data_IF_732818105406
#
_entry.id   IF_732818105406
#
_cell.length_a   1.000
_cell.length_b   1.000
_cell.length_c   1.000
_cell.angle_alpha   90.00
_cell.angle_beta   90.00
_cell.angle_gamma   90.00
#
_symmetry.space_group_name_H-M   'P 1'
#
loop_
_entity.id
_entity.type
_entity.pdbx_description
1 polymer ?
#
# COMPACT_ATOMS: atom_id res chain seq x y z
N UNK A 1 20.88 47.51 -113.02
CA UNK A 1 20.73 48.04 -111.90
C UNK A 1 19.64 46.99 -111.46
N UNK A 2 19.50 45.95 -111.17
CA UNK A 2 19.52 45.49 -109.62
C UNK A 2 18.22 46.51 -108.47
N UNK A 3 17.34 45.48 -108.90
CA UNK A 3 16.61 45.72 -107.51
C UNK A 3 16.39 44.75 -106.89
N UNK A 4 16.34 44.11 -105.75
CA UNK A 4 16.85 42.85 -105.45
C UNK A 4 15.15 42.42 -105.04
N UNK A 5 15.00 41.22 -105.40
CA UNK A 5 13.95 40.11 -105.01
C UNK A 5 13.08 40.66 -103.73
N UNK A 6 11.89 40.92 -103.88
CA UNK A 6 10.81 41.25 -102.58
C UNK A 6 11.03 39.98 -101.60
N UNK A 7 10.97 40.30 -100.36
CA UNK A 7 11.57 39.81 -98.72
C UNK A 7 10.57 38.49 -98.88
N UNK A 8 10.29 37.52 -99.55
CA UNK A 8 9.44 36.47 -99.19
C UNK A 8 9.87 35.79 -98.33
N UNK A 9 9.27 35.98 -97.38
CA UNK A 9 10.10 35.33 -95.53
C UNK A 9 9.29 33.85 -96.07
N UNK A 10 10.68 32.97 -96.19
CA UNK A 10 10.00 31.03 -96.20
C UNK A 10 8.47 31.21 -95.46
N UNK A 11 7.51 30.10 -95.45
CA UNK A 11 6.35 29.54 -94.63
C UNK A 11 6.75 29.31 -93.31
N UNK A 12 8.02 28.80 -93.21
CA UNK A 12 8.62 28.02 -91.97
C UNK A 12 9.20 29.60 -91.13
N UNK A 13 9.84 30.28 -91.70
CA UNK A 13 9.97 31.88 -90.85
C UNK A 13 9.29 32.22 -90.60
N UNK A 14 8.24 32.57 -90.96
CA UNK A 14 6.66 33.28 -90.79
C UNK A 14 6.25 32.43 -89.36
N UNK A 15 6.15 31.28 -89.29
CA UNK A 15 5.40 30.08 -87.96
C UNK A 15 6.33 30.15 -87.33
N UNK A 16 7.41 29.96 -87.55
CA UNK A 16 8.68 30.77 -85.89
C UNK A 16 8.39 31.63 -85.58
N UNK A 17 8.11 33.08 -86.14
CA UNK A 17 7.91 34.18 -86.05
C UNK A 17 6.53 34.29 -85.29
N UNK A 18 5.82 33.68 -85.70
CA UNK A 18 4.05 33.52 -84.95
C UNK A 18 4.21 32.33 -83.82
N UNK A 19 5.25 31.19 -83.66
CA UNK A 19 4.61 30.76 -82.20
C UNK A 19 5.83 31.59 -80.98
N UNK A 20 7.19 32.17 -81.67
CA UNK A 20 7.41 33.14 -80.84
C UNK A 20 6.79 34.10 -80.05
N UNK A 21 5.93 34.90 -81.14
CA UNK A 21 5.03 35.90 -80.45
C UNK A 21 3.97 35.51 -79.44
N UNK A 22 3.21 33.71 -79.98
CA UNK A 22 2.61 33.65 -79.10
C UNK A 22 3.17 32.65 -77.46
N UNK A 23 4.42 32.81 -77.99
CA UNK A 23 5.03 32.46 -76.29
C UNK A 23 5.16 33.82 -75.54
N UNK A 24 6.23 34.56 -76.61
CA UNK A 24 6.02 36.41 -75.61
C UNK A 24 5.24 36.40 -74.87
N UNK A 25 3.86 36.79 -75.64
CA UNK A 25 2.01 36.85 -75.13
C UNK A 25 1.79 35.76 -74.11
N UNK A 26 2.18 34.78 -74.26
CA UNK A 26 1.94 33.97 -73.00
C UNK A 26 2.69 34.68 -71.73
N UNK A 27 4.15 34.78 -72.07
CA UNK A 27 4.61 35.57 -70.77
C UNK A 27 4.01 36.51 -70.32
N UNK A 28 3.70 37.41 -71.27
CA UNK A 28 2.96 38.54 -70.30
C UNK A 28 1.83 39.05 -69.52
N UNK A 29 0.96 37.50 -70.71
CA UNK A 29 0.05 37.93 -69.77
C UNK A 29 0.34 37.06 -67.92
N UNK A 30 0.93 35.90 -68.16
CA UNK A 30 1.46 35.53 -67.00
C UNK A 30 2.20 36.30 -66.06
N UNK A 31 2.73 37.17 -66.43
CA UNK A 31 3.39 38.17 -65.13
C UNK A 31 2.39 39.21 -64.85
N UNK A 32 1.18 39.71 -66.01
CA UNK A 32 0.40 40.42 -65.93
C UNK A 32 -0.80 40.06 -64.38
N UNK A 33 -0.81 38.90 -64.73
CA UNK A 33 -1.86 37.95 -63.78
C UNK A 33 -0.82 37.84 -62.16
N UNK A 34 0.22 37.99 -62.17
CA UNK A 34 0.88 37.48 -61.21
C UNK A 34 1.06 38.57 -60.58
N UNK A 35 1.36 39.49 -61.13
CA UNK A 35 1.43 41.20 -60.84
C UNK A 35 0.12 41.73 -60.47
N UNK A 36 -1.05 41.52 -60.88
CA UNK A 36 -2.40 41.59 -60.47
C UNK A 36 -2.78 40.81 -58.98
N UNK A 37 -2.33 39.42 -58.99
CA UNK A 37 -2.47 38.67 -57.36
C UNK A 37 -1.24 39.62 -56.53
N UNK A 38 -0.35 39.96 -56.83
CA UNK A 38 0.81 40.70 -55.99
C UNK A 38 0.02 41.87 -54.92
N UNK A 39 -0.60 42.88 -56.33
CA UNK A 39 -1.38 43.74 -55.95
C UNK A 39 -2.57 43.46 -55.36
N UNK A 40 -3.47 42.58 -54.92
CA UNK A 40 -4.81 42.28 -54.80
C UNK A 40 -4.09 41.40 -53.22
N UNK A 41 -2.87 40.78 -53.15
CA UNK A 41 -2.55 40.34 -51.79
C UNK A 41 -1.68 41.47 -50.68
N UNK A 42 -1.14 42.65 -51.50
CA UNK A 42 -0.97 43.90 -50.36
C UNK A 42 -2.23 44.76 -50.04
N UNK A 43 -3.16 44.86 -51.47
CA UNK A 43 -4.13 45.12 -50.59
C UNK A 43 -5.13 44.54 -49.27
N UNK A 44 -4.62 43.18 -49.47
CA UNK A 44 -5.40 42.59 -48.57
C UNK A 44 -4.73 42.41 -46.90
N UNK A 45 -3.53 42.59 -47.24
CA UNK A 45 -2.64 42.71 -45.88
C UNK A 45 -2.97 43.87 -45.57
N UNK A 46 -2.81 45.00 -46.21
CA UNK A 46 -2.65 46.29 -45.70
C UNK A 46 -4.78 47.13 -45.41
N UNK A 47 -4.90 46.23 -45.90
CA UNK A 47 -6.62 46.36 -45.59
C UNK A 47 -7.05 46.82 -43.94
N UNK A 48 -7.05 47.53 -43.27
CA UNK A 48 -7.90 47.93 -41.33
C UNK A 48 -8.56 46.88 -40.89
N UNK A 49 -9.58 46.17 -42.31
CA UNK A 49 -10.83 45.86 -41.49
C UNK A 49 -10.43 44.27 -41.80
N UNK A 50 -9.60 43.71 -42.58
CA UNK A 50 -8.88 42.28 -42.72
C UNK A 50 -7.72 42.22 -41.38
N UNK A 51 -7.02 43.19 -41.41
CA UNK A 51 -6.00 43.43 -40.35
C UNK A 51 -6.66 43.23 -38.85
N UNK A 52 -7.81 44.22 -38.66
CA UNK A 52 -8.59 44.01 -36.96
C UNK A 52 -9.40 42.96 -37.07
N UNK A 53 -9.64 42.34 -38.12
CA UNK A 53 -10.89 40.66 -38.14
C UNK A 53 -9.39 39.45 -37.81
N UNK A 54 -8.59 39.62 -38.41
CA UNK A 54 -7.43 38.99 -38.14
C UNK A 54 -6.91 38.83 -36.92
N UNK A 55 -6.55 39.77 -36.27
CA UNK A 55 -6.10 40.29 -34.65
C UNK A 55 -7.14 39.91 -33.90
N UNK A 56 -8.27 40.18 -33.99
CA UNK A 56 -9.23 39.71 -33.10
C UNK A 56 -9.75 38.44 -32.95
N UNK A 57 -9.65 37.65 -34.65
CA UNK A 57 -9.47 35.98 -34.35
C UNK A 57 -8.18 35.17 -33.59
N UNK A 58 -7.12 36.18 -33.65
CA UNK A 58 -5.71 35.73 -33.07
C UNK A 58 -6.32 36.06 -31.19
N UNK A 59 -6.62 37.26 -31.09
CA UNK A 59 -6.97 37.83 -29.35
C UNK A 59 -8.04 36.74 -29.10
N UNK A 60 -8.99 36.06 -29.28
CA UNK A 60 -10.06 35.22 -29.25
C UNK A 60 -9.36 33.89 -28.78
N UNK A 61 -8.83 33.47 -29.69
CA UNK A 61 -8.00 32.26 -30.13
C UNK A 61 -6.93 31.95 -28.66
N UNK A 62 -6.05 33.12 -28.11
CA UNK A 62 -5.73 32.88 -27.38
C UNK A 62 -6.15 33.26 -25.75
N UNK A 63 -7.00 34.35 -25.67
CA UNK A 63 -8.07 34.43 -24.62
C UNK A 63 -8.72 32.71 -24.29
N UNK A 64 -9.18 32.22 -25.44
CA UNK A 64 -10.20 30.74 -25.23
C UNK A 64 -8.70 29.48 -25.23
N UNK A 65 -7.31 29.76 -24.80
CA UNK A 65 -6.13 29.01 -24.71
C UNK A 65 -6.15 29.22 -23.34
N UNK A 66 -5.74 30.38 -22.50
CA UNK A 66 -5.66 31.46 -21.44
C UNK A 66 -6.54 30.97 -20.48
N UNK A 67 -7.52 31.22 -20.69
CA UNK A 67 -9.01 30.65 -19.99
C UNK A 67 -9.05 29.08 -19.90
N UNK A 68 -8.44 28.20 -20.89
CA UNK A 68 -8.14 27.06 -20.17
C UNK A 68 -7.03 26.55 -19.34
N UNK A 69 -6.56 27.18 -19.75
CA UNK A 69 -5.15 27.15 -18.95
C UNK A 69 -5.63 27.48 -17.54
N UNK A 70 -6.27 28.62 -17.44
CA UNK A 70 -6.27 29.06 -15.59
C UNK A 70 -7.83 28.07 -15.39
N UNK A 71 -8.65 27.50 -15.87
CA UNK A 71 -9.48 26.22 -15.84
C UNK A 71 -8.90 25.44 -15.03
N UNK A 72 -7.76 24.87 -15.87
CA UNK A 72 -7.29 23.68 -15.37
C UNK A 72 -6.38 23.95 -14.36
N UNK A 73 -5.50 25.24 -14.23
CA UNK A 73 -4.76 25.16 -13.04
C UNK A 73 -5.53 25.67 -11.77
N UNK A 74 -6.71 25.97 -12.05
CA UNK A 74 -7.28 26.34 -10.55
C UNK A 74 -8.19 24.75 -10.07
N UNK A 75 -8.17 24.24 -11.16
CA UNK A 75 -8.77 22.90 -10.65
C UNK A 75 -8.00 21.67 -10.15
N UNK A 76 -6.64 22.41 -10.58
CA UNK A 76 -5.02 21.14 -9.95
C UNK A 76 -5.15 22.00 -8.33
N UNK A 77 -5.13 23.91 -8.42
CA UNK A 77 -5.15 23.55 -6.90
C UNK A 77 -6.31 23.67 -5.81
N UNK A 78 -7.60 23.33 -6.79
CA UNK A 78 -8.61 23.06 -5.56
C UNK A 78 -8.47 21.44 -4.93
N UNK A 79 -7.82 20.51 -6.02
CA UNK A 79 -7.94 18.80 -6.10
C UNK A 79 -6.56 18.75 -4.78
N UNK A 80 -5.32 19.87 -5.00
CA UNK A 80 -4.40 19.93 -3.88
C UNK A 80 -4.68 20.49 -2.95
N UNK A 81 -5.43 21.29 -2.60
CA UNK A 81 -6.15 21.89 -1.46
C UNK A 81 -7.08 20.68 -0.78
N UNK A 82 -8.00 20.08 -1.56
CA UNK A 82 -8.74 19.14 -1.02
C UNK A 82 -7.97 17.67 -0.06
N UNK A 83 -6.51 17.23 -1.13
CA UNK A 83 -5.54 16.51 -0.96
C UNK A 83 -5.18 16.41 0.63
N UNK A 84 -4.74 17.98 0.06
CA UNK A 84 -3.86 18.46 1.89
C UNK A 84 -4.87 18.50 3.22
N UNK A 85 -6.60 19.09 2.90
CA UNK A 85 -7.29 19.28 3.74
C UNK A 85 -7.45 17.37 4.07
N UNK A 86 -7.43 16.44 3.15
CA UNK A 86 -7.90 14.98 3.40
C UNK A 86 -6.57 14.10 4.00
N UNK A 87 -5.58 14.82 4.17
CA UNK A 87 -4.17 13.95 4.49
C UNK A 87 -3.90 14.69 5.78
N UNK A 88 -4.27 16.00 6.06
CA UNK A 88 -3.99 16.51 7.65
C UNK A 88 -5.50 15.67 8.51
N UNK A 89 -6.84 16.04 8.21
CA UNK A 89 -7.79 15.13 8.97
C UNK A 89 -6.99 13.31 9.14
N UNK A 90 -6.47 12.76 8.26
CA UNK A 90 -6.30 11.64 8.29
C UNK A 90 -5.37 11.70 9.01
N UNK A 91 -4.01 12.28 9.27
CA UNK A 91 -2.95 12.63 9.70
C UNK A 91 -3.49 12.54 11.77
N UNK A 92 -4.31 13.54 12.00
CA UNK A 92 -5.03 13.93 13.40
C UNK A 92 -5.87 12.63 13.56
N UNK A 93 -6.40 11.92 12.53
CA UNK A 93 -7.52 10.59 13.49
C UNK A 93 -6.01 9.67 13.29
N UNK A 94 -5.29 9.24 12.75
CA UNK A 94 -4.37 8.76 13.26
C UNK A 94 -3.79 8.77 14.50
N UNK A 95 -3.20 10.18 14.96
CA UNK A 95 -2.98 10.58 15.65
C UNK A 95 -3.69 10.62 16.88
N UNK A 96 -4.92 10.83 16.74
CA UNK A 96 -6.09 10.56 17.71
C UNK A 96 -6.34 9.11 18.04
N UNK A 97 -6.15 8.25 17.39
CA UNK A 97 -6.29 6.52 17.23
C UNK A 97 -4.98 6.11 18.08
N UNK A 98 -3.45 6.51 17.81
CA UNK A 98 -2.77 6.28 18.56
C UNK A 98 -2.59 6.43 20.10
N UNK A 99 -3.33 7.74 20.44
CA UNK A 99 -3.15 8.39 21.89
C UNK A 99 -4.08 7.56 22.44
N UNK A 100 -5.23 7.12 21.65
CA UNK A 100 -6.11 6.09 22.10
C UNK A 100 -5.52 5.05 22.69
N UNK A 101 -4.98 4.36 21.70
CA UNK A 101 -4.14 3.00 22.06
C UNK A 101 -3.07 3.14 23.05
N UNK A 102 -2.30 4.43 23.04
CA UNK A 102 -1.35 4.51 24.00
C UNK A 102 -2.23 4.15 25.72
N UNK A 103 -3.51 4.93 25.72
CA UNK A 103 -4.17 5.49 27.12
C UNK A 103 -4.35 4.04 27.58
N UNK A 104 -4.87 3.64 26.68
CA UNK A 104 -5.61 2.30 26.62
C UNK A 104 -4.86 1.18 26.57
N UNK A 105 -3.27 0.95 26.38
CA UNK A 105 -2.75 0.38 26.92
C UNK A 105 -1.68 0.61 28.35
N UNK A 106 -1.66 1.72 28.24
CA UNK A 106 -1.31 2.12 30.13
C UNK A 106 -2.23 1.58 31.11
N UNK A 107 -3.63 1.95 30.51
CA UNK A 107 -4.71 1.35 31.65
C UNK A 107 -4.72 -0.01 31.56
N UNK A 108 -4.35 -0.77 31.28
CA UNK A 108 -4.17 -1.87 31.07
C UNK A 108 -3.26 -2.91 31.70
N UNK A 109 -1.92 -1.88 31.61
CA UNK A 109 -0.31 -2.25 32.03
C UNK A 109 -0.82 -1.84 33.89
N UNK A 110 -1.51 -0.60 34.01
CA UNK A 110 -1.72 -0.17 35.51
C UNK A 110 -2.54 -1.23 36.43
N UNK A 111 -3.35 -1.62 35.65
CA UNK A 111 -4.63 -2.69 36.45
C UNK A 111 -4.24 -3.90 36.16
N UNK A 112 -3.03 -4.43 35.45
CA UNK A 112 -2.35 -5.78 35.63
C UNK A 112 -1.85 -5.66 36.64
N UNK A 113 -0.78 -4.82 36.53
CA UNK A 113 0.24 -4.35 37.90
C UNK A 113 -0.36 -4.36 39.26
N UNK A 114 -1.90 -3.82 39.37
CA UNK A 114 -2.10 -3.94 40.21
C UNK A 114 -2.73 -5.07 40.78
N UNK A 115 -3.21 -6.12 39.89
CA UNK A 115 -4.18 -7.06 40.32
C UNK A 115 -3.06 -8.16 40.46
N UNK A 116 -1.59 -8.06 39.66
CA UNK A 116 -0.53 -8.61 40.49
C UNK A 116 0.00 -8.49 41.80
N UNK A 117 -0.20 -7.04 42.43
CA UNK A 117 0.01 -6.84 43.67
C UNK A 117 -0.78 -6.90 44.41
N UNK A 118 -1.73 -7.10 44.38
CA UNK A 118 -3.04 -7.92 44.76
C UNK A 118 -2.94 -9.04 45.29
N UNK A 119 -2.62 -10.12 43.90
CA UNK A 119 -2.24 -10.90 44.01
C UNK A 119 -0.91 -11.49 45.29
N UNK A 120 0.09 -10.84 45.04
CA UNK A 120 1.41 -11.08 45.85
C UNK A 120 0.71 -10.63 47.69
N UNK A 121 -0.20 -10.02 47.93
CA UNK A 121 -0.22 -9.44 49.20
C UNK A 121 -1.10 -10.44 49.66
N UNK A 122 -2.04 -11.42 49.01
CA UNK A 122 -3.12 -12.05 49.32
C UNK A 122 -2.50 -13.32 49.59
N UNK A 123 -1.47 -13.78 48.70
CA UNK A 123 -0.78 -14.99 48.85
C UNK A 123 0.46 -14.67 49.95
N UNK A 124 1.03 -13.71 50.34
CA UNK A 124 1.90 -13.26 51.92
C UNK A 124 0.65 -13.41 52.93
N UNK A 125 -0.32 -12.60 52.87
CA UNK A 125 -1.52 -12.94 53.89
C UNK A 125 -1.95 -14.37 54.17
N UNK A 126 -2.39 -15.28 53.09
CA UNK A 126 -2.37 -16.48 53.43
C UNK A 126 -1.27 -17.38 53.84
N UNK A 127 -0.13 -17.06 53.59
CA UNK A 127 1.37 -17.58 54.16
C UNK A 127 1.72 -16.99 55.54
N UNK A 128 1.62 -15.76 56.22
CA UNK A 128 1.10 -15.43 57.23
C UNK A 128 0.54 -16.15 57.75
N UNK A 129 -0.69 -16.19 57.73
CA UNK A 129 -1.86 -17.37 58.82
C UNK A 129 -1.69 -18.25 58.64
N UNK A 130 -0.76 -18.94 57.80
CA UNK A 130 -0.62 -20.69 58.05
C UNK A 130 0.87 -20.98 58.72
N UNK A 131 1.94 -19.96 58.49
CA UNK A 131 2.74 -20.85 59.28
C UNK A 131 2.96 -19.28 60.55
N UNK A 132 2.38 -18.42 60.69
CA UNK A 132 2.64 -17.51 62.37
C UNK A 132 1.76 -17.21 62.87
N UNK A 133 0.38 -17.82 62.42
CA UNK A 133 -0.75 -18.10 63.37
C UNK A 133 -1.01 -19.92 63.80
N UNK A 134 -0.64 -20.60 62.68
CA UNK A 134 -1.73 -21.54 62.71
C UNK A 134 -0.78 -22.95 62.76
N UNK A 135 0.89 -22.19 62.83
CA UNK A 135 1.94 -23.45 62.84
C UNK A 135 1.52 -24.52 62.46
N UNK A 136 1.22 -24.09 60.92
CA UNK A 136 1.04 -25.62 59.66
C UNK A 136 0.06 -26.47 60.07
N UNK A 137 -0.66 -26.22 61.19
CA UNK A 137 -1.73 -26.82 62.19
C UNK A 137 -1.00 -28.41 62.32
N UNK A 138 -0.08 -27.95 63.38
CA UNK A 138 0.92 -29.18 64.42
C UNK A 138 0.54 -29.13 65.38
N UNK A 139 -0.15 -29.75 66.00
CA UNK A 139 -0.01 -30.53 66.80
C UNK A 139 0.70 -31.05 67.89
N UNK A 140 0.91 -30.67 69.17
CA UNK A 140 2.13 -30.91 70.18
C UNK A 140 1.85 -32.69 70.16
N UNK A 141 1.36 -33.34 69.37
CA UNK A 141 1.18 -34.78 69.55
C UNK A 141 1.83 -35.66 68.55
N UNK A 142 2.56 -35.39 67.48
CA UNK A 142 2.62 -35.65 66.36
C UNK A 142 4.64 -36.17 66.08
N UNK A 143 4.81 -37.30 65.94
CA UNK A 143 6.18 -37.57 66.22
C UNK A 143 7.07 -37.11 65.53
N UNK A 144 8.08 -36.28 66.11
CA UNK A 144 9.29 -35.26 65.07
C UNK A 144 9.85 -35.95 63.71
N UNK A 145 9.40 -37.06 63.48
CA UNK A 145 9.86 -37.75 62.19
C UNK A 145 8.41 -37.31 60.89
N UNK A 146 7.15 -37.10 61.12
CA UNK A 146 6.21 -37.04 60.21
C UNK A 146 5.81 -35.29 60.01
N UNK A 147 6.52 -34.13 61.23
CA UNK A 147 6.21 -32.89 61.15
C UNK A 147 6.90 -32.51 59.97
N UNK A 148 7.58 -32.94 59.29
CA UNK A 148 8.46 -32.31 58.27
C UNK A 148 7.43 -32.69 56.80
N UNK A 149 7.31 -34.01 56.59
CA UNK A 149 6.21 -34.23 55.58
C UNK A 149 4.82 -33.37 55.57
N UNK A 150 3.82 -33.26 56.93
CA UNK A 150 3.05 -32.50 57.07
C UNK A 150 2.86 -31.27 56.82
N UNK A 151 4.08 -30.58 57.19
CA UNK A 151 4.70 -29.38 56.34
C UNK A 151 4.74 -28.77 55.14
N UNK A 152 5.43 -29.99 54.84
CA UNK A 152 5.60 -29.78 53.22
C UNK A 152 4.37 -29.86 52.44
N UNK A 153 3.33 -30.92 52.90
CA UNK A 153 2.15 -30.80 52.34
C UNK A 153 1.03 -29.96 52.35
N UNK A 154 1.64 -29.15 53.73
CA UNK A 154 0.30 -28.08 54.01
C UNK A 154 0.96 -26.84 52.91
N UNK A 155 1.97 -26.62 52.59
CA UNK A 155 2.62 -25.79 51.77
C UNK A 155 2.56 -25.93 50.61
N UNK A 156 2.18 -26.98 49.47
CA UNK A 156 1.75 -27.74 48.44
C UNK A 156 0.11 -27.63 47.95
N UNK A 157 -0.35 -27.85 49.44
CA UNK A 157 -1.86 -27.56 48.96
C UNK A 157 -2.11 -25.90 49.22
N UNK A 158 -1.61 -25.35 49.63
CA UNK A 158 -1.22 -23.81 49.78
C UNK A 158 -1.36 -23.00 48.45
N UNK A 159 0.03 -23.72 47.80
CA UNK A 159 0.47 -22.87 46.24
C UNK A 159 -0.77 -24.01 45.47
N UNK A 160 -1.03 -25.21 45.70
CA UNK A 160 -2.13 -25.06 44.52
C UNK A 160 -3.27 -24.29 44.62
N UNK A 161 -3.88 -23.67 45.78
CA UNK A 161 -4.98 -23.13 46.40
C UNK A 161 -4.53 -21.14 45.38
N UNK A 162 -3.56 -21.11 45.61
CA UNK A 162 -2.71 -19.83 44.57
C UNK A 162 -2.61 -19.74 43.75
N UNK A 163 -2.11 -21.31 43.17
CA UNK A 163 -2.54 -21.39 42.10
C UNK A 163 -3.63 -21.31 41.05
N UNK A 164 -4.69 -21.36 41.98
CA UNK A 164 -6.45 -22.30 41.27
C UNK A 164 -6.78 -20.97 41.56
N UNK A 165 -7.28 -20.30 43.00
CA UNK A 165 -7.75 -19.44 43.44
C UNK A 165 -7.89 -17.99 42.55
N UNK A 166 -8.87 -17.42 42.43
CA UNK A 166 -8.93 -16.28 42.23
C UNK A 166 -8.60 -15.21 43.20
N UNK A 167 -7.62 -13.54 42.89
CA UNK A 167 -7.50 -12.68 44.10
C UNK A 167 -8.51 -12.85 45.20
N UNK A 168 -10.45 -12.25 44.37
CA UNK A 168 -11.31 -12.54 45.51
C UNK A 168 -11.56 -13.76 46.14
N UNK A 169 -11.22 -15.03 45.90
CA UNK A 169 -11.74 -16.25 46.42
C UNK A 169 -10.37 -16.34 47.58
N UNK A 170 -9.03 -15.74 47.02
CA UNK A 170 -7.86 -15.98 48.36
C UNK A 170 -8.00 -15.05 49.11
N UNK A 171 -8.85 -13.89 49.35
CA UNK A 171 -8.89 -12.83 50.10
C UNK A 171 -10.43 -13.25 50.81
N UNK A 172 -11.39 -13.29 50.28
CA UNK A 172 -12.17 -14.73 51.09
C UNK A 172 -11.90 -15.43 52.30
N UNK A 173 -10.83 -16.59 51.55
CA UNK A 173 -10.48 -17.39 51.85
C UNK A 173 -9.86 -16.92 53.69
N UNK A 174 -8.93 -15.79 52.74
CA UNK A 174 -7.47 -15.34 54.10
C UNK A 174 -8.65 -14.50 55.24
N UNK A 175 -9.91 -14.31 54.78
CA UNK A 175 -11.13 -13.88 55.59
C UNK A 175 -11.32 -14.75 56.95
N UNK A 176 -11.95 -15.55 56.25
CA UNK A 176 -12.62 -16.89 56.81
C UNK A 176 -11.49 -17.71 57.21
N UNK A 177 -10.38 -18.12 57.38
CA UNK A 177 -8.93 -18.51 58.20
C UNK A 177 -8.86 -17.44 59.42
N UNK A 178 -8.62 -15.80 59.14
CA UNK A 178 -8.68 -14.85 60.42
C UNK A 178 -9.82 -15.24 60.84
N UNK A 179 -11.08 -15.19 61.12
CA UNK A 179 -12.45 -15.02 61.25
C UNK A 179 -12.36 -16.71 62.31
N UNK A 180 -11.65 -17.38 61.66
CA UNK A 180 -11.79 -18.93 62.60
C UNK A 180 -10.75 -18.85 63.70
N UNK A 181 -11.65 -18.23 64.95
CA UNK A 181 -11.04 -18.18 66.03
C UNK A 181 -10.44 -19.30 67.26
N UNK A 182 -10.52 -20.67 66.45
CA UNK A 182 -9.79 -22.01 67.07
C UNK A 182 -9.56 -22.51 65.64
N UNK A 183 -8.20 -23.00 65.94
CA UNK A 183 -6.64 -24.29 64.30
C UNK A 183 -7.89 -25.00 64.22
N UNK A 184 -8.95 -26.21 64.72
CA UNK A 184 -9.29 -27.02 64.02
C UNK A 184 -9.85 -26.44 63.34
N UNK A 185 -10.96 -25.71 63.04
CA UNK A 185 -12.01 -24.87 62.44
C UNK A 185 -11.30 -24.29 61.23
N UNK A 186 -10.20 -23.46 61.03
CA UNK A 186 -9.09 -23.44 60.16
C UNK A 186 -8.71 -24.09 59.48
N UNK A 187 -8.08 -25.73 59.91
CA UNK A 187 -7.61 -26.60 58.97
C UNK A 187 -8.82 -26.89 58.50
N UNK A 188 -10.03 -27.34 59.01
CA UNK A 188 -11.26 -28.02 58.10
C UNK A 188 -11.93 -26.88 57.22
N UNK A 189 -11.42 -25.59 57.60
CA UNK A 189 -11.97 -24.62 56.79
C UNK A 189 -10.69 -24.55 55.12
N UNK A 190 -9.34 -24.61 55.36
CA UNK A 190 -8.48 -24.62 54.78
C UNK A 190 -8.40 -25.85 53.73
N UNK A 191 -8.81 -27.45 54.37
CA UNK A 191 -9.21 -28.82 53.87
C UNK A 191 -9.94 -29.01 52.75
N UNK A 192 -11.16 -28.37 53.09
CA UNK A 192 -12.42 -28.64 52.37
C UNK A 192 -12.14 -27.50 50.97
N UNK A 193 -11.85 -26.26 51.44
CA UNK A 193 -11.06 -25.72 50.06
C UNK A 193 -10.29 -26.47 49.18
N UNK A 194 -9.46 -27.06 49.40
CA UNK A 194 -8.45 -27.34 48.75
C UNK A 194 -8.96 -28.52 48.23
N UNK A 195 -10.00 -29.92 48.84
CA UNK A 195 -10.66 -30.66 48.30
C UNK A 195 -11.07 -30.44 47.11
N UNK A 196 -12.45 -28.86 47.21
CA UNK A 196 -13.19 -28.42 46.20
C UNK A 196 -12.06 -28.60 45.12
N UNK A 197 -11.13 -27.60 45.50
CA UNK A 197 -10.10 -27.34 44.32
C UNK A 197 -9.82 -28.60 43.44
N UNK A 198 -9.23 -29.50 44.32
CA UNK A 198 -8.36 -30.57 43.90
C UNK A 198 -9.75 -31.71 42.57
N UNK A 199 -10.95 -31.60 43.21
CA UNK A 199 -12.19 -32.53 43.08
C UNK A 199 -12.73 -31.24 41.49
N UNK A 200 -12.35 -30.29 41.27
CA UNK A 200 -12.43 -29.24 40.07
C UNK A 200 -11.63 -29.75 39.07
N UNK A 201 -10.53 -29.61 39.07
CA UNK A 201 -9.44 -30.18 38.51
C UNK A 201 -9.61 -31.64 37.87
N UNK A 202 -10.02 -32.26 38.55
CA UNK A 202 -10.45 -33.73 38.30
C UNK A 202 -11.64 -33.53 37.16
N UNK A 203 -12.27 -33.08 37.76
CA UNK A 203 -13.50 -32.86 36.56
C UNK A 203 -13.36 -32.22 35.43
N UNK A 204 -12.58 -31.21 34.99
CA UNK A 204 -12.17 -30.14 34.01
C UNK A 204 -11.13 -31.37 33.15
N UNK A 205 -10.21 -32.51 33.94
CA UNK A 205 -9.37 -33.49 32.97
C UNK A 205 -10.10 -34.27 32.35
N UNK A 206 -11.56 -34.97 32.64
CA UNK A 206 -11.78 -35.57 32.57
C UNK A 206 -12.90 -34.89 30.81
N UNK A 207 -13.16 -34.09 31.21
CA UNK A 207 -14.19 -33.33 30.05
C UNK A 207 -13.18 -32.53 29.08
N UNK A 208 -11.95 -32.16 29.20
CA UNK A 208 -10.99 -32.04 27.69
C UNK A 208 -10.84 -33.33 27.31
N UNK A 209 -10.62 -34.95 27.71
CA UNK A 209 -10.44 -35.95 27.34
C UNK A 209 -11.42 -36.49 26.23
N UNK A 210 -12.53 -35.67 26.91
CA UNK A 210 -13.91 -36.63 26.01
C UNK A 210 -14.37 -36.00 24.16
N UNK A 211 -13.56 -34.30 24.16
CA UNK A 211 -13.52 -33.83 23.19
C UNK A 211 -12.70 -34.31 21.65
N UNK A 212 -12.61 -35.52 21.63
CA UNK A 212 -11.72 -35.73 20.67
C UNK A 212 -12.28 -36.64 19.60
N UNK A 213 -14.21 -36.89 19.83
CA UNK A 213 -14.84 -37.99 18.71
C UNK A 213 -14.97 -36.66 17.86
N UNK A 214 -15.26 -36.36 16.58
CA UNK A 214 -15.86 -35.98 15.45
C UNK A 214 -17.09 -36.88 15.29
N UNK A 215 -18.20 -36.48 15.79
CA UNK A 215 -19.56 -37.10 15.10
C UNK A 215 -19.89 -35.41 14.73
N UNK A 216 -20.66 -36.47 13.10
CA UNK A 216 -21.13 -35.31 12.37
C UNK A 216 -22.44 -35.10 12.49
N UNK A 217 -22.34 -33.09 12.77
CA UNK A 217 -23.72 -32.51 12.26
C UNK A 217 -23.40 -31.01 11.88
N UNK A 218 -23.77 -30.40 11.02
CA UNK A 218 -23.44 -29.18 10.77
C UNK A 218 -24.19 -27.96 11.19
N UNK A 219 -23.67 -26.84 11.11
CA UNK A 219 -23.40 -25.67 11.51
C UNK A 219 -22.51 -24.74 11.52
N UNK A 220 -22.72 -23.79 10.90
CA UNK A 220 -22.29 -22.96 10.71
C UNK A 220 -21.52 -21.96 11.50
N UNK A 221 -20.00 -21.36 11.44
CA UNK A 221 -20.18 -19.93 10.77
C UNK A 221 -18.21 -20.12 10.31
N UNK A 222 -18.37 -19.32 9.51
CA UNK A 222 -17.15 -18.07 9.52
C UNK A 222 -15.59 -18.67 10.24
N UNK A 223 -15.04 -19.01 9.43
CA UNK A 223 -13.68 -19.31 9.69
C UNK A 223 -12.60 -19.17 8.50
N UNK A 224 -12.04 -17.98 8.29
CA UNK A 224 -10.70 -17.73 7.48
C UNK A 224 -10.81 -18.66 5.87
N UNK A 225 -10.99 -17.22 4.92
CA UNK A 225 -11.28 -18.15 4.08
C UNK A 225 -9.68 -18.04 3.15
N UNK A 226 -8.55 -18.10 3.97
CA UNK A 226 -7.26 -18.24 3.43
C UNK A 226 -6.95 -19.72 3.05
N UNK A 227 -7.73 -20.60 4.12
CA UNK A 227 -7.07 -22.05 4.11
C UNK A 227 -8.18 -22.61 3.07
N UNK A 228 -9.21 -22.15 2.67
CA UNK A 228 -10.29 -23.31 1.50
C UNK A 228 -9.55 -23.00 0.01
N UNK A 229 -8.26 -22.32 -0.16
CA UNK A 229 -7.93 -22.33 -1.83
C UNK A 229 -6.82 -23.25 -1.56
N UNK A 230 -6.71 -24.26 -2.24
CA UNK A 230 -6.04 -25.25 -2.42
C UNK A 230 -5.45 -24.75 -4.05
N UNK A 231 -3.75 -25.06 -4.24
CA UNK A 231 -2.97 -24.97 -5.08
C UNK A 231 -3.91 -25.05 -6.42
N UNK A 232 -4.50 -26.27 -6.45
CA UNK A 232 -4.95 -27.00 -7.41
C UNK A 232 -6.20 -26.35 -7.89
N UNK A 233 -7.16 -26.12 -6.53
CA UNK A 233 -8.28 -24.82 -6.68
C UNK A 233 -8.13 -23.59 -7.40
N UNK A 234 -6.80 -22.67 -7.23
CA UNK A 234 -6.59 -21.66 -8.06
C UNK A 234 -6.04 -22.04 -9.51
N UNK A 235 -5.31 -23.23 -9.99
CA UNK A 235 -5.02 -23.74 -11.12
C UNK A 235 -6.54 -23.73 -12.28
N UNK A 236 -7.26 -24.44 -11.51
CA UNK A 236 -9.20 -24.75 -11.98
C UNK A 236 -9.86 -23.50 -12.36
N UNK A 237 -9.89 -22.36 -10.92
CA UNK A 237 -10.19 -21.27 -11.13
C UNK A 237 -9.46 -20.39 -12.41
N UNK A 238 -7.97 -20.28 -12.68
CA UNK A 238 -7.84 -19.28 -13.93
C UNK A 238 -7.97 -19.92 -14.75
N UNK A 239 -7.94 -21.19 -15.36
CA UNK A 239 -8.64 -21.65 -16.64
C UNK A 239 -9.86 -21.07 -16.75
N UNK A 240 -11.02 -21.81 -15.97
CA UNK A 240 -12.39 -21.12 -15.86
C UNK A 240 -12.47 -19.91 -16.12
N UNK A 241 -11.76 -18.84 -15.50
CA UNK A 241 -11.78 -17.32 -15.76
C UNK A 241 -11.26 -17.28 -17.34
N UNK A 242 -10.63 -17.32 -17.62
CA UNK A 242 -10.04 -17.63 -19.28
C UNK A 242 -11.12 -18.22 -20.58
N UNK A 243 -11.75 -19.16 -19.98
CA UNK A 243 -12.80 -20.07 -21.04
C UNK A 243 -13.82 -19.36 -20.98
N UNK A 244 -14.32 -18.51 -19.84
CA UNK A 244 -15.71 -17.89 -19.68
C UNK A 244 -14.59 -16.64 -19.82
N UNK A 245 -15.22 -15.58 -20.63
CA UNK A 245 -14.62 -13.89 -20.63
C UNK A 245 -15.53 -12.62 -20.04
N UNK A 246 -15.53 -11.73 -19.97
CA UNK A 246 -15.93 -10.55 -19.32
C UNK A 246 -16.95 -10.35 -20.87
N UNK A 247 -18.30 -10.75 -19.84
CA UNK A 247 -19.43 -10.25 -20.74
C UNK A 247 -20.92 -10.97 -20.61
N UNK A 248 -20.47 -12.26 -20.11
CA UNK A 248 -21.42 -13.45 -19.63
C UNK A 248 -22.23 -12.89 -18.75
N UNK A 249 -23.49 -12.84 -18.37
CA UNK A 249 -24.33 -13.12 -17.82
C UNK A 249 -24.04 -13.76 -16.60
N UNK A 250 -23.93 -13.61 -15.30
CA UNK A 250 -23.89 -14.56 -14.51
C UNK A 250 -22.55 -14.89 -14.30
N UNK A 251 -21.37 -14.39 -14.99
CA UNK A 251 -20.08 -15.14 -15.16
C UNK A 251 -19.95 -16.03 -13.84
N UNK A 252 -19.61 -15.09 -12.78
CA UNK A 252 -19.17 -15.61 -11.62
C UNK A 252 -20.18 -16.92 -11.32
N UNK A 253 -20.92 -17.19 -11.11
CA UNK A 253 -21.96 -18.68 -11.03
C UNK A 253 -21.65 -19.87 -11.68
N UNK A 254 -21.10 -19.42 -13.13
CA UNK A 254 -21.28 -20.64 -13.84
C UNK A 254 -19.37 -20.73 -13.72
N UNK A 255 -18.46 -19.96 -13.32
CA UNK A 255 -17.20 -20.17 -12.55
C UNK A 255 -17.19 -20.99 -11.54
N UNK A 256 -17.82 -20.89 -10.75
CA UNK A 256 -18.23 -21.43 -9.58
C UNK A 256 -18.63 -22.81 -9.82
N UNK A 257 -19.41 -23.01 -10.36
CA UNK A 257 -20.14 -24.26 -11.38
C UNK A 257 -19.03 -24.99 -11.56
N UNK A 258 -18.24 -24.47 -12.64
CA UNK A 258 -17.19 -25.43 -12.87
C UNK A 258 -16.27 -25.91 -11.63
N UNK A 259 -15.73 -24.84 -11.22
CA UNK A 259 -14.20 -25.24 -9.92
C UNK A 259 -15.14 -26.43 -9.73
N UNK A 260 -16.66 -26.05 -8.89
CA UNK A 260 -17.50 -27.37 -7.48
C UNK A 260 -17.07 -28.84 -8.38
N UNK A 261 -17.71 -28.29 -9.96
CA UNK A 261 -17.07 -30.32 -10.72
C UNK A 261 -15.63 -30.79 -11.17
N UNK A 262 -14.98 -29.38 -10.82
CA UNK A 262 -13.41 -30.02 -10.92
C UNK A 262 -12.89 -30.62 -9.44
N UNK A 263 -13.44 -30.45 -8.67
CA UNK A 263 -12.53 -30.79 -7.29
C UNK A 263 -13.86 -31.17 -6.51
N UNK A 264 -13.62 -32.21 -5.74
CA UNK A 264 -13.91 -33.01 -5.15
C UNK A 264 -14.66 -32.68 -3.50
N UNK A 265 -15.41 -32.45 -3.22
CA UNK A 265 -15.42 -31.65 -1.51
C UNK A 265 -15.22 -31.00 -1.22
N UNK A 266 -14.87 -30.10 -1.80
CA UNK A 266 -15.46 -28.56 -1.45
C UNK A 266 -16.70 -27.64 -2.67
N UNK A 267 -17.81 -26.73 -1.74
CA UNK A 267 -18.17 -26.03 -2.63
C UNK A 267 -18.29 -24.36 -2.43
N UNK A 268 -17.71 -23.92 -3.49
CA UNK A 268 -17.47 -22.48 -3.36
C UNK A 268 -18.95 -21.73 -4.63
N UNK A 269 -18.83 -20.60 -3.77
CA UNK A 269 -19.85 -19.73 -4.52
C UNK A 269 -19.35 -18.52 -5.36
N UNK A 270 -20.03 -18.44 -6.34
CA UNK A 270 -19.74 -17.16 -7.18
C UNK A 270 -19.17 -15.79 -6.92
N UNK A 271 -19.63 -15.79 -4.89
CA UNK A 271 -19.23 -14.60 -4.99
C UNK A 271 -17.83 -14.70 -4.25
N UNK A 272 -17.08 -15.79 -3.81
CA UNK A 272 -16.35 -16.56 -3.21
C UNK A 272 -15.03 -16.44 -4.44
N UNK A 273 -15.74 -17.12 -5.11
CA UNK A 273 -15.31 -17.50 -6.68
C UNK A 273 -14.40 -15.69 -7.24
N UNK A 274 -15.70 -15.15 -6.99
CA UNK A 274 -14.92 -13.44 -7.50
C UNK A 274 -13.81 -12.70 -6.69
N UNK A 275 -13.97 -12.89 -5.22
CA UNK A 275 -13.22 -12.33 -4.43
C UNK A 275 -11.76 -12.89 -4.27
N UNK A 276 -11.88 -14.03 -4.66
CA UNK A 276 -10.36 -14.85 -4.86
C UNK A 276 -9.49 -14.49 -6.14
N UNK A 277 -10.37 -14.34 -7.35
CA UNK A 277 -10.22 -13.99 -8.66
C UNK A 277 -9.85 -12.42 -8.73
N UNK A 278 -10.16 -11.73 -7.95
CA UNK A 278 -9.45 -9.90 -7.52
C UNK A 278 -8.39 -10.10 -6.86
N UNK A 279 -8.24 -11.16 -5.65
CA UNK A 279 -6.92 -10.69 -4.93
C UNK A 279 -5.93 -11.70 -5.45
N UNK A 280 -6.22 -12.55 -6.81
CA UNK A 280 -5.14 -13.04 -7.58
C UNK A 280 -4.99 -12.14 -8.89
N UNK A 281 -5.97 -11.21 -9.13
CA UNK A 281 -4.90 -10.05 -10.15
C UNK A 281 -4.63 -8.80 -9.22
N UNK A 282 -5.21 -8.74 -8.00
CA UNK A 282 -4.34 -7.57 -7.54
C UNK A 282 -2.52 -7.85 -7.01
N UNK A 283 -2.60 -9.40 -6.20
CA UNK A 283 -1.40 -9.68 -6.32
C UNK A 283 -0.22 -10.17 -7.29
N UNK A 284 -1.00 -10.41 -8.54
CA UNK A 284 -0.57 -10.34 -10.00
C UNK A 284 0.33 -8.92 -10.49
N UNK A 285 -0.80 -7.71 -10.04
CA UNK A 285 -0.77 -6.39 -9.92
C UNK A 285 0.58 -6.15 -9.42
N UNK A 286 0.44 -6.46 -8.37
CA UNK A 286 1.62 -5.90 -6.95
C UNK A 286 3.04 -6.57 -7.83
N UNK A 287 3.14 -7.97 -7.56
CA UNK A 287 4.55 -8.62 -8.26
C UNK A 287 4.69 -7.70 -9.16
N UNK A 288 4.02 -7.41 -10.27
CA UNK A 288 4.58 -6.52 -11.57
C UNK A 288 4.80 -5.30 -10.78
N UNK A 289 4.50 -4.50 -9.69
CA UNK A 289 4.99 -3.48 -9.95
C UNK A 289 6.27 -3.02 -8.89
N UNK A 290 6.32 -4.44 -7.99
CA UNK A 290 7.44 -4.36 -7.40
C UNK A 290 8.38 -4.85 -7.68
N UNK A 291 8.11 -5.56 -8.92
CA UNK A 291 8.84 -6.23 -9.95
C UNK A 291 9.83 -4.95 -10.78
N UNK A 292 8.73 -4.19 -11.12
CA UNK A 292 9.13 -2.89 -12.18
C UNK A 292 9.99 -1.67 -10.94
N UNK A 293 9.09 -1.73 -10.00
CA UNK A 293 10.06 -0.44 -9.30
C UNK A 293 11.88 -1.48 -8.93
N UNK A 294 11.56 -2.44 -8.40
CA UNK A 294 13.11 -3.35 -8.40
C UNK A 294 14.00 -3.27 -9.59
N UNK A 295 13.57 -3.59 -10.66
CA UNK A 295 14.13 -3.05 -11.56
C UNK A 295 14.41 -1.58 -12.28
N UNK A 296 13.61 -0.87 -11.88
CA UNK A 296 14.05 0.83 -11.80
C UNK A 296 14.91 1.06 -10.81
N UNK A 297 14.94 0.77 -9.48
CA UNK A 297 15.92 0.71 -8.59
C UNK A 297 17.21 -0.02 -8.83
N UNK A 298 17.54 -1.02 -9.63
CA UNK A 298 18.81 -1.62 -10.30
C UNK A 298 19.44 -0.68 -11.44
N UNK A 299 18.34 -0.08 -12.25
CA UNK A 299 18.84 0.69 -13.48
C UNK A 299 19.70 1.83 -12.31
N UNK A 300 18.60 2.72 -11.37
CA UNK A 300 18.91 3.77 -11.37
C UNK A 300 20.68 3.39 -10.22
N UNK A 301 20.73 2.67 -9.42
CA UNK A 301 21.88 2.07 -9.30
C UNK A 301 22.98 2.13 -9.80
N UNK A 302 22.77 1.13 -11.20
CA UNK A 302 23.45 0.62 -12.21
C UNK A 302 24.03 2.26 -13.37
N UNK A 303 23.17 3.13 -13.14
CA UNK A 303 23.73 4.32 -13.78
C UNK A 303 24.51 5.22 -12.68
N UNK A 304 24.08 5.07 -11.58
CA UNK A 304 25.01 5.82 -10.92
C UNK A 304 26.43 5.31 -10.64
N UNK A 305 26.40 3.91 -10.74
CA UNK A 305 27.45 3.26 -10.97
C UNK A 305 28.72 3.96 -12.41
N UNK A 306 27.77 3.45 -13.48
CA UNK A 306 28.17 4.12 -14.72
C UNK A 306 27.96 5.09 -15.17
N UNK A 307 29.34 5.75 -15.70
CA UNK A 307 28.95 7.27 -16.32
C UNK A 307 29.14 8.79 -16.02
N UNK A 308 28.19 8.78 -14.41
CA UNK A 308 28.32 10.32 -14.23
C UNK A 308 29.79 10.76 -13.61
N UNK A 309 30.34 9.96 -13.00
CA UNK A 309 31.94 10.25 -12.68
C UNK A 309 33.29 10.35 -13.59
N UNK A 310 33.20 10.23 -14.97
CA UNK A 310 34.43 9.94 -16.09
C UNK A 310 33.79 11.50 -17.04
N UNK A 311 33.05 11.97 -17.17
CA UNK A 311 32.75 13.76 -18.06
C UNK A 311 32.92 15.01 -16.86
N UNK A 312 33.15 14.38 -15.69
CA UNK A 312 33.16 15.79 -15.19
C UNK A 312 34.60 15.86 -14.63
N UNK A 313 35.53 14.92 -14.91
CA UNK A 313 37.08 14.65 -15.11
C UNK A 313 37.52 15.33 -16.18
N UNK A 314 37.41 14.69 -17.11
CA UNK A 314 37.85 15.13 -18.96
C UNK A 314 37.52 17.45 -18.95
N UNK A 315 36.29 17.77 -18.14
CA UNK A 315 36.40 19.06 -18.64
C UNK A 315 37.10 19.90 -17.72
N UNK A 316 37.43 19.30 -16.08
CA UNK A 316 38.62 20.33 -15.42
C UNK A 316 40.28 20.22 -16.23
N UNK A 317 40.75 19.03 -16.56
CA UNK A 317 41.65 18.93 -17.17
C UNK A 317 41.75 19.70 -18.30
N UNK A 318 40.93 19.66 -19.39
CA UNK A 318 40.86 20.59 -20.40
C UNK A 318 41.02 22.18 -20.28
N UNK A 319 40.66 22.63 -19.28
CA UNK A 319 40.58 24.57 -19.24
C UNK A 319 41.64 24.51 -18.32
N UNK A 320 42.36 23.67 -17.88
CA UNK A 320 43.81 23.77 -17.78
C UNK A 320 44.75 23.79 -18.15
N UNK A 321 44.61 23.10 -19.61
CA UNK A 321 45.52 23.35 -20.89
C UNK A 321 45.18 24.60 -21.63
N UNK A 322 43.95 24.85 -21.32
CA UNK A 322 43.35 25.88 -22.69
C UNK A 322 43.96 27.34 -21.73
N UNK A 323 44.25 27.57 -20.47
CA UNK A 323 44.76 28.71 -19.35
C UNK A 323 46.22 28.53 -19.63
N UNK A 324 47.41 27.36 -19.61
CA UNK A 324 48.36 27.55 -19.74
C UNK A 324 49.37 28.23 -20.86
N UNK A 325 48.28 27.70 -22.51
CA UNK A 325 48.34 27.96 -23.79
C UNK A 325 48.35 30.04 -23.99
N UNK A 326 47.66 30.52 -23.36
CA UNK A 326 47.09 32.24 -23.18
C UNK A 326 48.28 32.01 -22.99
N UNK A 327 48.77 32.40 -21.88
CA UNK A 327 49.95 32.60 -20.95
C UNK A 327 51.34 32.19 -21.95
N UNK A 328 51.46 31.43 -22.76
CA UNK A 328 52.77 31.19 -23.40
C UNK A 328 52.60 32.74 -24.64
N UNK A 329 51.34 32.94 -25.09
CA UNK A 329 51.25 33.54 -26.48
C UNK A 329 51.35 34.55 -26.34
N UNK A 330 51.14 35.47 -24.90
CA UNK A 330 51.63 37.21 -24.33
C UNK A 330 52.80 37.45 -24.10
N UNK A 331 53.64 36.40 -23.90
CA UNK A 331 55.18 36.48 -23.43
C UNK A 331 55.89 36.70 -24.24
N UNK A 332 55.80 36.06 -25.72
CA UNK A 332 56.54 35.95 -26.76
C UNK A 332 55.98 37.12 -27.63
N UNK A 333 55.35 38.32 -27.56
CA UNK A 333 54.96 39.49 -28.07
C UNK A 333 55.76 40.82 -27.43
N UNK A 334 56.37 40.44 -26.78
CA UNK A 334 57.58 41.80 -26.12
C UNK A 334 58.96 41.79 -25.94
N UNK A 335 58.86 40.63 -27.25
CA UNK A 335 60.66 40.51 -27.45
C UNK A 335 60.74 40.20 -28.94
N UNK A 336 60.10 41.29 -29.80
CA UNK A 336 60.51 41.92 -31.23
C UNK A 336 60.48 43.13 -31.66
#
# INVERSE_FOLDING_TARGET
>A
MSVPCGKFYCRETRRAIERQNRIERARRRNEEVSNVRNIVLLAKENDPRILAANKAARDAKEAKRQARLVAVQKRREMEEEQRKREAEAAALARAASEERRRSEAERIRKERDLNRSEAKRERRQLRSILVEQLNYFVDDKIDTSEVGSHQVKILADMDLLCQRLSNAQLHELNEYLEQAGTPDKAHCIFSAKVESVKHELQANNLQSQTKLRPENSPSTDSQTNASKWTTEMIQVLVKAVNILPAGTPKRWEAIAAYVNQHISGVSVSGKDVLKQAKLLKEEDSNLRKTANTKAFDSFTNSVKETDAVKNVTITTQLEGLFYNKINLFEFTSHFL
#
